data_IF_863573251137
#
_entry.id   IF_863573251137
#
_cell.length_a   1.000
_cell.length_b   1.000
_cell.length_c   1.000
_cell.angle_alpha   90.00
_cell.angle_beta   90.00
_cell.angle_gamma   90.00
#
_symmetry.space_group_name_H-M   'P 1'
#
loop_
_entity.id
_entity.type
_entity.pdbx_description
1 polymer ?
#
# COMPACT_ATOMS: atom_id res chain seq x y z
N UNK A 1 10.21 22.21 -1.77
CA UNK A 1 11.17 21.28 -1.89
C UNK A 1 11.06 19.88 -2.43
N UNK A 2 11.26 20.22 -3.93
CA UNK A 2 10.96 18.95 -4.52
C UNK A 2 12.15 18.40 -4.71
N UNK A 3 11.68 16.72 -3.78
CA UNK A 3 12.47 15.35 -3.45
C UNK A 3 12.49 15.18 -4.84
N UNK A 4 12.86 15.52 -5.91
CA UNK A 4 13.34 14.63 -7.35
C UNK A 4 12.15 14.04 -7.48
N UNK A 5 11.22 14.48 -8.67
CA UNK A 5 9.79 13.94 -9.35
C UNK A 5 10.88 11.86 -9.84
N UNK A 6 9.90 10.79 -8.99
CA UNK A 6 10.17 9.63 -9.65
C UNK A 6 9.60 8.99 -8.40
N UNK A 7 8.77 9.33 -7.31
CA UNK A 7 7.94 8.60 -6.34
C UNK A 7 6.55 8.20 -7.28
N UNK A 8 6.21 7.19 -6.93
CA UNK A 8 4.43 7.06 -7.58
C UNK A 8 4.29 6.65 -6.37
N UNK A 9 2.99 7.30 -5.88
CA UNK A 9 2.49 7.21 -4.05
C UNK A 9 1.13 6.22 -4.46
N UNK A 10 1.48 5.00 -4.02
CA UNK A 10 0.78 3.88 -3.56
C UNK A 10 -0.72 3.88 -2.72
N UNK A 11 -0.24 4.70 -1.40
CA UNK A 11 -1.07 4.35 -0.72
C UNK A 11 -0.76 6.01 0.03
N UNK A 12 -1.69 6.78 0.83
CA UNK A 12 -1.83 8.05 1.48
C UNK A 12 -3.06 8.12 2.87
N UNK A 13 -2.79 8.07 3.98
CA UNK A 13 -3.38 8.51 5.06
C UNK A 13 -3.47 10.25 5.22
N UNK A 14 -3.73 11.23 4.90
CA UNK A 14 -3.79 12.73 5.73
C UNK A 14 -4.81 12.00 6.87
N UNK A 15 -5.36 11.53 7.16
CA UNK A 15 -6.35 11.17 8.56
C UNK A 15 -7.75 12.08 7.72
N UNK A 16 -7.80 11.94 6.81
CA UNK A 16 -9.60 11.99 6.25
C UNK A 16 -10.50 10.98 6.62
N UNK A 17 -12.15 10.59 6.29
CA UNK A 17 -12.62 9.69 6.39
C UNK A 17 -12.76 8.92 5.62
N UNK A 18 -12.01 8.60 4.83
CA UNK A 18 -11.89 6.90 4.15
C UNK A 18 -11.32 5.90 4.74
N UNK A 19 -12.37 5.07 5.06
CA UNK A 19 -11.75 3.95 5.93
C UNK A 19 -11.37 2.93 4.60
N UNK A 20 -10.26 2.56 5.49
CA UNK A 20 -9.51 1.06 4.93
C UNK A 20 -10.24 -0.27 5.50
N UNK A 21 -10.95 -0.65 6.70
CA UNK A 21 -11.52 -1.50 7.31
C UNK A 21 -12.76 -2.26 5.62
N UNK A 22 -11.45 -2.63 4.80
CA UNK A 22 -12.38 -2.65 3.29
C UNK A 22 -12.03 -4.34 2.77
N UNK A 23 -12.87 -4.90 2.44
CA UNK A 23 -12.80 -5.97 1.48
C UNK A 23 -11.66 -6.10 1.23
N UNK A 24 -11.78 -8.01 0.02
CA UNK A 24 -10.46 -8.40 -0.81
C UNK A 24 -10.80 -7.35 -2.16
N UNK A 25 -11.51 -7.60 -2.43
CA UNK A 25 -12.15 -6.70 -3.82
C UNK A 25 -11.95 -5.25 -3.55
N UNK A 26 -11.86 -4.39 -2.90
CA UNK A 26 -11.77 -3.23 -2.37
C UNK A 26 -10.47 -3.25 -2.58
N UNK A 27 -9.52 -3.64 -1.72
CA UNK A 27 -7.72 -4.27 -2.25
C UNK A 27 -7.18 -4.08 -3.17
N UNK A 28 -8.03 -5.36 -3.74
CA UNK A 28 -7.25 -5.40 -5.60
C UNK A 28 -7.86 -4.42 -6.26
N UNK A 29 -8.78 -3.80 -6.40
CA UNK A 29 -9.00 -2.64 -7.39
C UNK A 29 -8.67 -1.63 -6.69
N UNK A 30 -8.51 -1.19 -5.96
CA UNK A 30 -8.29 0.88 -5.03
C UNK A 30 -9.35 0.91 -4.36
N UNK A 31 -9.21 2.31 -4.10
CA UNK A 31 -10.09 2.87 -3.08
C UNK A 31 -9.63 4.07 -2.57
N UNK A 32 -10.53 4.97 -2.53
CA UNK A 32 -10.19 6.64 -1.73
C UNK A 32 -10.10 7.38 -2.57
N UNK A 33 -9.49 8.77 -2.90
CA UNK A 33 -9.19 10.23 -3.44
C UNK A 33 -7.65 9.97 -2.94
N UNK A 34 -7.46 9.89 -4.78
CA UNK A 34 -5.83 9.74 -4.56
C UNK A 34 -5.19 11.36 -4.29
N UNK A 35 -6.16 12.43 -4.26
CA UNK A 35 -5.49 13.51 -3.27
C UNK A 35 -5.78 13.97 -2.19
N UNK A 36 -6.19 12.55 -1.16
CA UNK A 36 -6.80 12.96 -0.03
C UNK A 36 -5.77 11.06 0.83
N UNK A 37 -6.98 10.48 0.86
CA UNK A 37 -6.87 9.37 1.65
C UNK A 37 -6.92 8.16 0.42
N UNK A 38 -6.27 7.18 0.06
CA UNK A 38 -6.35 6.16 -0.90
C UNK A 38 -5.23 5.37 -0.65
N UNK A 39 -5.63 3.80 -1.26
CA UNK A 39 -4.78 2.81 -1.64
C UNK A 39 -5.61 2.30 -3.16
N UNK A 40 -3.87 2.40 -3.97
CA UNK A 40 -4.05 2.53 -5.50
C UNK A 40 -4.54 1.23 -5.94
N UNK A 41 -4.83 0.02 -5.05
CA UNK A 41 -4.78 -1.40 -5.44
C UNK A 41 -3.98 -2.09 -5.84
N UNK A 42 -4.05 -3.54 -5.27
CA UNK A 42 -2.91 -4.53 -5.21
C UNK A 42 -2.71 -5.15 -7.16
N UNK A 43 -3.81 -5.27 -7.19
CA UNK A 43 -3.92 -5.75 -8.78
C UNK A 43 -2.47 -4.31 -9.81
N UNK A 44 -3.12 -3.65 -9.47
CA UNK A 44 -1.79 -2.59 -9.99
C UNK A 44 -0.66 -2.05 -9.52
N UNK A 45 -0.79 -2.45 -8.14
CA UNK A 45 0.70 -2.33 -7.45
C UNK A 45 1.58 -3.28 -8.13
N UNK A 46 0.90 -4.84 -8.07
CA UNK A 46 1.63 -6.19 -8.87
C UNK A 46 2.38 -5.78 -9.87
N UNK A 47 0.91 -4.82 -11.25
CA UNK A 47 1.52 -5.10 -12.43
C UNK A 47 2.62 -3.84 -12.70
N UNK A 48 2.79 -2.82 -11.86
CA UNK A 48 3.79 -1.70 -11.18
C UNK A 48 5.16 -2.65 -11.13
N UNK A 49 5.23 -3.00 -9.76
CA UNK A 49 6.38 -3.87 -9.24
C UNK A 49 6.90 -4.99 -9.85
N UNK A 50 6.58 -5.32 -10.87
CA UNK A 50 6.92 -6.61 -11.74
C UNK A 50 7.46 -6.17 -12.85
N UNK A 51 7.27 -4.85 -12.95
CA UNK A 51 7.73 -3.97 -14.50
C UNK A 51 9.40 -4.19 -14.01
N UNK A 52 10.01 -3.99 -13.30
CA UNK A 52 11.78 -3.02 -12.98
C UNK A 52 11.91 -3.79 -11.57
N UNK A 53 12.82 -3.41 -11.34
CA UNK A 53 13.65 -3.29 -9.63
C UNK A 53 12.77 -2.28 -9.47
N UNK A 54 12.37 -1.71 -8.10
CA UNK A 54 11.73 -0.75 -7.14
C UNK A 54 12.25 -0.83 -5.91
N UNK A 55 12.62 0.74 -5.50
CA UNK A 55 12.68 0.89 -3.75
C UNK A 55 11.30 0.86 -3.27
N UNK A 56 10.85 0.46 -2.08
CA UNK A 56 9.71 1.27 -0.95
C UNK A 56 10.00 2.23 0.03
N UNK A 57 9.89 3.59 0.02
CA UNK A 57 9.51 4.29 1.02
C UNK A 57 8.43 4.11 1.72
N UNK A 58 8.78 4.29 3.57
CA UNK A 58 7.43 4.59 4.16
C UNK A 58 8.25 5.93 4.44
N UNK A 59 7.25 6.92 4.72
CA UNK A 59 6.88 8.10 5.41
C UNK A 59 5.77 8.11 6.57
N UNK A 60 6.38 8.54 7.69
CA UNK A 60 5.80 8.39 8.59
C UNK A 60 6.00 9.60 9.84
N UNK A 61 4.42 9.96 10.33
CA UNK A 61 4.79 11.32 11.62
C UNK A 61 4.31 10.59 12.54
N UNK A 62 5.45 10.91 13.74
CA UNK A 62 4.98 10.51 14.55
C UNK A 62 3.94 10.97 16.11
N UNK A 63 3.97 10.34 17.22
CA UNK A 63 2.89 10.86 18.05
C UNK A 63 4.09 11.99 18.35
N UNK A 64 4.87 12.65 18.49
CA UNK A 64 5.57 13.76 18.73
C UNK A 64 5.65 14.90 17.39
N UNK A 65 4.88 14.44 16.25
CA UNK A 65 5.05 15.28 15.30
C UNK A 65 6.52 15.20 14.47
N UNK A 66 6.76 14.38 14.44
CA UNK A 66 8.11 14.26 13.66
C UNK A 66 8.23 13.94 12.47
N UNK A 67 8.61 14.35 11.51
CA UNK A 67 8.20 13.17 10.60
C UNK A 67 9.67 12.11 10.21
N UNK A 68 9.70 11.09 10.18
CA UNK A 68 10.44 9.85 9.63
C UNK A 68 10.15 9.56 8.71
N UNK A 69 11.04 8.28 7.51
CA UNK A 69 11.01 7.99 6.85
C UNK A 69 11.52 6.31 7.11
N UNK A 70 11.31 5.28 6.76
CA UNK A 70 11.85 4.11 6.19
C UNK A 70 12.14 3.96 5.03
N UNK A 71 13.38 3.57 3.78
CA UNK A 71 13.94 3.08 3.03
C UNK A 71 14.00 1.81 2.68
N UNK A 72 13.61 0.80 1.50
CA UNK A 72 14.03 -0.51 1.16
C UNK A 72 14.05 -0.39 -0.09
N UNK A 73 15.67 -1.44 -0.31
CA UNK A 73 15.88 -1.45 -1.63
C UNK A 73 15.57 -2.15 -2.82
N UNK A 74 14.79 -2.76 -2.07
CA UNK A 74 13.70 -3.58 -3.01
C UNK A 74 12.18 -3.72 -2.14
N UNK A 75 11.18 -3.80 -3.42
CA UNK A 75 9.75 -4.10 -3.55
C UNK A 75 9.42 -4.38 -4.53
N UNK A 76 8.32 -6.05 -4.41
CA UNK A 76 8.02 -6.46 -5.02
C UNK A 76 7.12 -7.33 -4.26
N UNK A 77 5.43 -7.62 -5.08
CA UNK A 77 4.56 -8.40 -4.73
C UNK A 77 4.24 -9.39 -5.50
N UNK A 78 3.60 -10.27 -4.96
CA UNK A 78 2.92 -11.46 -6.56
C UNK A 78 1.66 -11.21 -6.67
N UNK A 79 1.26 -12.33 -7.80
CA UNK A 79 -0.02 -12.13 -8.32
C UNK A 79 -1.11 -12.01 -7.54
N UNK A 80 -2.26 -12.05 -7.45
CA UNK A 80 -3.51 -12.61 -7.19
C UNK A 80 -3.31 -14.05 -6.78
N UNK A 81 -3.37 -15.13 -7.49
CA UNK A 81 -3.19 -16.39 -7.39
C UNK A 81 -2.06 -16.75 -6.28
N UNK A 82 -1.00 -15.74 -6.13
CA UNK A 82 -0.19 -15.93 -4.62
C UNK A 82 -0.77 -15.00 -3.71
N UNK A 83 -1.70 -14.68 -3.49
CA UNK A 83 -2.22 -13.78 -2.58
C UNK A 83 -1.72 -12.93 -2.61
N UNK A 84 -1.16 -12.21 -3.18
CA UNK A 84 0.16 -10.68 -3.25
C UNK A 84 0.58 -10.29 -2.54
N UNK A 85 1.87 -11.76 -2.06
CA UNK A 85 2.24 -12.23 -1.00
C UNK A 85 3.43 -11.12 -1.58
N UNK A 86 3.75 -10.14 -0.04
CA UNK A 86 5.17 -9.49 0.14
C UNK A 86 6.99 -10.44 -0.25
N UNK A 87 6.52 -10.83 -1.52
CA UNK A 87 7.84 -11.08 -2.32
C UNK A 87 9.37 -11.07 -2.15
N UNK A 88 9.56 -9.48 -2.40
CA UNK A 88 10.65 -9.00 -2.08
C UNK A 88 10.68 -7.75 -1.51
N UNK A 89 11.85 -7.87 0.10
CA UNK A 89 11.58 -6.20 0.47
C UNK A 89 13.42 -6.62 0.80
N UNK A 90 13.97 -5.73 0.43
CA UNK A 90 15.21 -5.42 0.55
C UNK A 90 16.12 -4.78 1.49
N UNK A 91 17.09 -3.97 1.79
CA UNK A 91 17.96 -3.38 2.60
C UNK A 91 17.65 -2.57 3.04
N UNK A 92 17.14 -2.54 4.52
CA UNK A 92 16.58 -0.93 5.10
C UNK A 92 17.56 0.22 5.38
N UNK A 93 16.89 0.79 5.59
CA UNK A 93 17.70 2.78 5.65
C UNK A 93 16.81 3.08 6.14
N UNK A 94 16.81 4.63 6.98
CA UNK A 94 16.07 5.70 7.11
C UNK A 94 16.49 6.03 8.36
N UNK A 95 14.95 7.10 8.82
CA UNK A 95 15.57 7.53 10.15
C UNK A 95 14.15 7.87 10.59
N UNK A 96 13.72 6.14 10.20
CA UNK A 96 12.80 5.11 11.66
C UNK A 96 13.29 4.88 12.82
N UNK A 97 14.51 4.52 12.49
CA UNK A 97 15.02 3.49 14.02
C UNK A 97 14.91 2.30 14.07
N UNK A 98 13.16 1.99 13.56
CA UNK A 98 12.96 0.50 13.00
C UNK A 98 12.75 0.18 11.78
N UNK A 99 12.88 -1.32 11.70
CA UNK A 99 12.83 -1.98 10.31
C UNK A 99 11.46 -2.67 10.14
N UNK A 100 10.31 -1.73 10.73
CA UNK A 100 8.91 -2.16 10.03
C UNK A 100 9.25 -1.51 8.49
N UNK A 101 8.46 -2.94 7.45
CA UNK A 101 7.77 -4.00 8.17
C UNK A 101 8.50 -5.41 7.79
N UNK A 102 10.16 -5.57 7.93
CA UNK A 102 11.18 -6.79 7.90
C UNK A 102 10.19 -8.05 8.28
N UNK A 103 9.75 -8.45 9.35
CA UNK A 103 8.85 -9.31 9.49
C UNK A 103 7.60 -10.03 8.53
N UNK A 104 7.32 -9.00 7.80
CA UNK A 104 6.03 -9.05 6.91
C UNK A 104 6.42 -9.68 5.55
N UNK A 105 7.80 -9.32 5.18
CA UNK A 105 8.40 -10.40 4.30
C UNK A 105 7.94 -12.18 4.01
N UNK A 106 7.88 -12.05 2.83
CA UNK A 106 7.40 -13.32 2.73
C UNK A 106 5.75 -13.26 3.13
N UNK A 107 4.96 -12.75 3.80
CA UNK A 107 3.66 -12.76 4.44
C UNK A 107 2.29 -12.57 3.33
N UNK A 108 1.26 -13.19 2.94
CA UNK A 108 0.42 -13.51 2.45
C UNK A 108 -0.54 -11.89 2.24
N UNK A 109 -0.97 -11.36 1.19
CA UNK A 109 -2.01 -10.32 1.89
C UNK A 109 -3.08 -10.64 2.48
N UNK A 110 -4.00 -10.15 3.30
CA UNK A 110 -5.34 -10.78 4.47
C UNK A 110 -6.15 -9.38 4.23
N UNK A 111 -7.15 -9.40 4.20
CA UNK A 111 -8.77 -8.66 4.99
C UNK A 111 -9.55 -9.34 5.20
N UNK A 112 -10.12 -8.26 5.85
CA UNK A 112 -11.19 -8.86 7.13
C UNK A 112 -12.12 -9.82 6.48
N UNK A 113 -11.94 -10.29 5.21
CA UNK A 113 -12.60 -11.67 4.43
C UNK A 113 -12.12 -12.27 4.09
N UNK A 114 -10.84 -12.18 3.93
CA UNK A 114 -9.71 -13.14 2.97
C UNK A 114 -8.62 -13.18 4.21
N UNK A 115 -8.65 -14.13 5.06
CA UNK A 115 -7.47 -14.83 5.95
C UNK A 115 -6.28 -15.49 5.46
N UNK A 116 -5.29 -14.71 4.87
CA UNK A 116 -4.13 -15.47 4.64
C UNK A 116 -2.90 -15.24 5.67
N UNK A 117 -3.05 -14.28 6.68
CA UNK A 117 -2.22 -13.84 7.52
C UNK A 117 -1.14 -15.12 8.51
N UNK A 118 -1.75 -16.68 7.94
CA UNK A 118 -1.03 -17.70 9.24
C UNK A 118 -1.30 -17.70 10.64
N UNK A 119 -2.21 -17.07 10.97
CA UNK A 119 -2.55 -16.99 12.53
C UNK A 119 -3.91 -17.69 12.53
N UNK A 120 -3.50 -18.94 13.07
CA UNK A 120 -4.31 -19.66 13.25
C UNK A 120 -5.87 -19.29 14.39
N UNK A 121 -5.20 -18.35 15.14
CA UNK A 121 -5.99 -18.16 16.66
C UNK A 121 -6.68 -17.00 16.39
N UNK A 122 -6.32 -16.04 14.97
CA UNK A 122 -7.09 -14.92 15.20
C UNK A 122 -7.22 -14.67 13.22
N UNK A 123 -7.98 -13.59 12.77
CA UNK A 123 -8.14 -13.04 11.75
C UNK A 123 -7.32 -11.54 12.06
N UNK A 124 -6.45 -11.64 11.41
CA UNK A 124 -5.55 -10.30 11.84
C UNK A 124 -6.16 -9.12 11.36
N UNK A 125 -6.23 -9.49 9.71
CA UNK A 125 -6.92 -8.09 9.50
C UNK A 125 -8.45 -7.77 9.68
N UNK A 126 -9.15 -8.61 10.44
CA UNK A 126 -10.10 -8.18 11.61
C UNK A 126 -9.65 -7.11 12.56
N UNK A 127 -9.08 -7.23 13.34
CA UNK A 127 -8.06 -6.90 14.74
C UNK A 127 -7.68 -5.52 14.09
N UNK A 128 -6.82 -5.44 13.18
CA UNK A 128 -5.87 -4.22 12.68
C UNK A 128 -7.05 -3.18 11.87
N UNK A 129 -8.58 -3.45 11.59
CA UNK A 129 -9.07 -2.91 10.81
C UNK A 129 -8.65 -2.49 9.80
N UNK A 130 -8.24 -3.54 8.56
CA UNK A 130 -7.43 -3.33 7.52
C UNK A 130 -6.65 -4.15 6.60
N UNK A 131 -6.40 -4.24 5.66
CA UNK A 131 -5.88 -5.39 4.70
C UNK A 131 -4.66 -4.77 4.70
N UNK A 132 -3.50 -5.97 5.13
CA UNK A 132 -1.62 -5.78 5.12
C UNK A 132 -1.16 -6.86 4.87
N UNK A 133 0.05 -7.31 4.49
CA UNK A 133 0.88 -8.46 4.59
C UNK A 133 1.06 -8.76 5.99
N UNK A 134 -0.22 -9.22 6.49
CA UNK A 134 -0.03 -9.48 8.36
C UNK A 134 0.68 -10.13 8.33
N UNK A 135 1.48 -10.45 10.10
CA UNK A 135 2.34 -10.94 10.58
C UNK A 135 1.51 -11.72 11.79
N UNK A 136 1.85 -13.28 11.63
CA UNK A 136 0.91 -13.89 12.85
C UNK A 136 1.78 -13.47 14.02
N UNK A 137 3.08 -13.08 14.39
CA UNK A 137 3.72 -12.72 15.13
C UNK A 137 3.07 -11.77 16.09
N UNK A 138 2.45 -10.81 15.41
CA UNK A 138 1.62 -9.37 15.89
C UNK A 138 0.53 -9.16 15.88
N UNK A 139 -0.36 -10.61 15.74
CA UNK A 139 -2.01 -10.68 15.60
C UNK A 139 -2.94 -10.42 17.09
N UNK A 140 -1.41 -10.83 17.71
CA UNK A 140 -2.08 -10.69 19.24
C UNK A 140 -2.19 -9.79 19.79
N UNK A 141 -1.11 -8.47 19.34
CA UNK A 141 -0.99 -7.08 20.52
C UNK A 141 -2.14 -6.01 20.27
N UNK A 142 -3.15 -7.26 19.89
CA UNK A 142 -4.41 -6.18 20.01
C UNK A 142 -5.41 -6.93 20.53
N UNK A 143 -5.55 -7.23 21.99
CA UNK A 143 -5.53 -8.09 22.73
C UNK A 143 -6.38 -7.19 24.11
N UNK A 144 -7.89 -7.16 24.44
CA UNK A 144 -8.18 -6.53 25.15
C UNK A 144 -10.15 -6.01 24.96
N UNK A 145 -11.29 -6.04 24.71
CA UNK A 145 -12.23 -5.32 24.64
C UNK A 145 -12.46 -5.47 22.77
N UNK A 146 -13.52 -4.16 22.67
CA UNK A 146 -13.57 -3.57 21.33
C UNK A 146 -12.32 -2.94 20.87
N UNK A 147 -11.45 -3.09 21.08
CA UNK A 147 -10.18 -2.01 20.93
C UNK A 147 -9.47 -2.88 19.93
N UNK A 148 -10.18 -2.23 18.71
CA UNK A 148 -9.39 -2.20 17.30
C UNK A 148 -8.09 -1.32 16.91
N UNK A 149 -7.35 -1.53 15.93
CA UNK A 149 -6.98 -0.70 15.88
C UNK A 149 -6.53 -0.24 14.40
N UNK A 150 -7.22 1.07 14.13
CA UNK A 150 -7.55 1.57 12.34
C UNK A 150 -6.10 2.04 11.79
N UNK A 151 -5.05 1.27 11.99
CA UNK A 151 -4.03 2.02 11.24
C UNK A 151 -2.79 1.00 11.09
N UNK A 152 -2.25 0.88 9.61
CA UNK A 152 -1.01 0.47 9.64
C UNK A 152 0.59 1.20 10.92
N UNK A 153 1.11 -0.32 11.79
CA UNK A 153 1.74 0.48 12.37
C UNK A 153 3.22 0.63 12.47
N UNK A 154 3.57 1.33 12.84
CA UNK A 154 5.25 1.43 12.45
C UNK A 154 6.40 1.53 13.59
N UNK A 155 5.80 1.52 14.69
CA UNK A 155 6.35 0.71 16.15
C UNK A 155 6.05 -0.19 16.34
N UNK A 156 6.99 -1.08 17.64
CA UNK A 156 6.96 -2.58 17.91
C UNK A 156 6.30 -2.48 19.36
N UNK A 157 5.45 -1.31 20.15
CA UNK A 157 5.08 -1.48 20.84
C UNK A 157 4.18 -2.28 21.50
N UNK A 158 3.76 -2.53 22.76
CA UNK A 158 3.11 -3.61 23.11
C UNK A 158 1.39 -2.90 23.27
N UNK A 159 1.06 -2.11 22.24
CA UNK A 159 -0.31 -1.79 22.85
C UNK A 159 -0.62 -0.69 21.51
N UNK A 160 -2.21 -0.87 21.03
CA UNK A 160 -2.69 -0.19 20.22
C UNK A 160 -2.98 1.56 20.02
N UNK A 161 -2.82 2.11 21.18
CA UNK A 161 -3.08 3.33 21.98
C UNK A 161 -1.82 3.82 21.17
N UNK A 162 -0.20 3.58 21.23
CA UNK A 162 1.00 4.18 21.24
C UNK A 162 1.70 4.22 19.89
N UNK A 163 0.88 3.98 18.60
CA UNK A 163 1.65 3.88 17.67
C UNK A 163 1.54 5.22 16.44
N UNK A 164 2.54 5.12 16.22
CA UNK A 164 2.11 6.19 14.81
C UNK A 164 2.07 5.46 13.27
N UNK A 165 1.13 6.02 12.91
CA UNK A 165 0.56 5.46 11.31
C UNK A 165 1.58 5.66 10.27
N UNK A 166 1.62 4.80 9.43
CA UNK A 166 2.16 4.72 8.12
C UNK A 166 1.67 6.06 7.34
N UNK A 167 2.02 6.94 7.02
CA UNK A 167 0.86 8.33 6.58
C UNK A 167 1.15 8.08 5.11
N UNK A 168 2.40 7.61 4.36
CA UNK A 168 2.66 7.38 3.07
C UNK A 168 3.37 6.32 2.36
N UNK A 169 2.56 5.67 1.83
CA UNK A 169 3.68 4.75 0.77
C UNK A 169 4.25 4.93 -0.27
N UNK A 170 5.34 4.78 -1.37
CA UNK A 170 5.76 5.24 -2.57
C UNK A 170 6.49 4.03 -2.10
N UNK A 171 6.55 4.19 -4.33
CA UNK A 171 7.71 3.45 -5.19
C UNK A 171 8.17 4.30 -6.20
N UNK A 172 9.66 3.80 -6.29
CA UNK A 172 10.45 4.51 -7.13
C UNK A 172 11.59 3.45 -7.60
N UNK A 173 11.62 3.56 -9.27
CA UNK A 173 12.92 2.47 -9.77
C UNK A 173 13.81 2.71 -9.26
N UNK A 174 14.58 1.25 -9.09
CA UNK A 174 15.73 1.62 -8.51
C UNK A 174 16.84 1.79 -9.76
N UNK A 175 18.00 2.31 -10.09
CA UNK A 175 19.02 2.59 -10.83
C UNK A 175 18.79 4.44 -11.27
N UNK A 176 19.76 4.76 -12.22
CA UNK A 176 19.75 6.31 -12.91
C UNK A 176 18.87 5.95 -13.59
N UNK A 177 18.05 6.94 -13.57
CA UNK A 177 16.60 6.99 -14.78
C UNK A 177 17.34 7.13 -16.20
N UNK A 178 17.12 6.12 -16.40
CA UNK A 178 17.58 5.96 -17.99
C UNK A 178 16.57 7.08 -19.07
N UNK A 179 16.60 8.13 -18.98
CA UNK A 179 16.37 9.32 -18.98
C UNK A 179 15.44 9.27 -20.97
N UNK A 180 15.31 7.69 -21.20
CA UNK A 180 15.01 7.44 -22.56
C UNK A 180 14.13 6.58 -22.29
N UNK A 181 12.99 6.43 -20.68
CA UNK A 181 12.51 6.02 -20.85
C UNK A 181 10.80 6.18 -21.15
N UNK A 182 10.84 6.97 -21.77
CA UNK A 182 9.12 7.72 -22.32
C UNK A 182 8.21 6.55 -21.81
N UNK A 183 7.56 7.24 -21.16
CA UNK A 183 6.06 6.85 -19.95
C UNK A 183 5.63 6.10 -21.67
N UNK A 184 5.56 4.84 -21.44
CA UNK A 184 4.76 3.55 -22.23
C UNK A 184 3.30 3.60 -21.50
N UNK A 185 2.33 4.41 -22.12
CA UNK A 185 1.00 4.91 -21.62
C UNK A 185 0.43 2.91 -21.25
N UNK A 186 0.25 3.22 -19.86
CA UNK A 186 -1.12 2.14 -19.16
C UNK A 186 -2.01 1.44 -20.45
N UNK A 187 -1.50 0.42 -21.39
CA UNK A 187 -2.97 0.01 -21.59
C UNK A 187 -4.31 -0.08 -21.15
N UNK A 188 -5.20 0.61 -20.44
CA UNK A 188 -6.44 0.47 -20.14
C UNK A 188 -7.16 -0.04 -20.64
N UNK A 189 -7.09 -1.74 -21.21
CA UNK A 189 -8.12 -2.53 -22.03
C UNK A 189 -8.78 -3.15 -20.79
N UNK A 190 -9.72 -2.39 -20.68
CA UNK A 190 -11.13 -2.78 -20.08
C UNK A 190 -12.11 -3.75 -21.34
N UNK A 191 -11.99 -4.55 -20.76
CA UNK A 191 -13.28 -5.60 -21.59
C UNK A 191 -14.34 -5.24 -21.73
N UNK A 192 -15.08 -3.90 -21.87
CA UNK A 192 -16.72 -4.16 -21.72
C UNK A 192 -17.41 -4.98 -22.25
N UNK A 193 -18.17 -6.06 -21.80
CA UNK A 193 -19.14 -6.19 -23.04
C UNK A 193 -20.24 -5.59 -22.69
N UNK A 194 -20.46 -5.43 -24.68
CA UNK A 194 -21.29 -4.43 -24.82
C UNK A 194 -22.67 -5.00 -24.31
N UNK A 195 -22.81 -3.42 -23.76
CA UNK A 195 -24.68 -2.98 -23.91
C UNK A 195 -24.59 -1.64 -24.02
N UNK A 196 -25.42 -1.21 -24.88
CA UNK A 196 -25.89 0.08 -25.83
C UNK A 196 -25.87 1.16 -24.74
N UNK A 197 -25.08 2.38 -24.93
CA UNK A 197 -25.76 3.32 -24.66
C UNK A 197 -24.81 4.62 -25.15
N UNK A 198 -24.94 5.19 -26.29
CA UNK A 198 -23.61 5.57 -26.71
C UNK A 198 -24.11 7.65 -26.61
N UNK A 199 -23.46 7.77 -25.26
CA UNK A 199 -23.59 9.57 -24.38
C UNK A 199 -22.64 9.73 -23.70
N UNK A 200 -21.84 8.79 -22.46
CA UNK A 200 -21.11 9.33 -21.74
C UNK A 200 -19.81 8.71 -21.60
N UNK A 201 -19.32 8.95 -23.10
CA UNK A 201 -18.25 8.05 -23.49
C UNK A 201 -16.59 9.25 -23.38
N UNK A 202 -17.10 10.86 -23.57
CA UNK A 202 -16.56 11.49 -23.83
C UNK A 202 -15.75 12.70 -22.37
N UNK A 203 -16.55 12.36 -21.68
CA UNK A 203 -15.89 13.16 -19.97
C UNK A 203 -14.60 12.46 -19.57
N UNK A 204 -14.05 10.86 -19.84
CA UNK A 204 -13.59 10.53 -18.48
C UNK A 204 -11.97 10.16 -19.58
N UNK A 205 -11.46 10.57 -20.30
CA UNK A 205 -10.44 10.35 -20.92
C UNK A 205 -9.86 11.94 -20.76
N UNK A 206 -9.98 13.33 -20.00
CA UNK A 206 -9.25 14.11 -19.80
C UNK A 206 -8.42 14.14 -18.54
N UNK A 207 -8.74 13.45 -17.80
CA UNK A 207 -8.63 13.92 -16.62
C UNK A 207 -7.34 12.66 -15.68
N UNK A 208 -6.55 12.26 -16.04
CA UNK A 208 -5.70 11.36 -16.16
C UNK A 208 -4.01 11.24 -16.56
N UNK A 209 -4.13 12.32 -17.31
CA UNK A 209 -2.87 12.64 -18.21
C UNK A 209 -1.93 13.78 -18.31
N UNK A 210 -2.19 14.65 -16.76
CA UNK A 210 -1.64 16.04 -16.87
C UNK A 210 -0.71 15.73 -15.19
N UNK A 211 -1.04 15.17 -14.17
CA UNK A 211 -0.04 14.84 -12.96
C UNK A 211 1.02 14.06 -13.13
N UNK A 212 2.01 13.71 -14.12
CA UNK A 212 3.09 12.94 -14.05
C UNK A 212 4.57 14.14 -14.85
N UNK A 213 4.14 15.17 -14.31
CA UNK A 213 5.78 15.82 -14.79
C UNK A 213 5.81 16.91 -13.77
#
# INVERSE_FOLDING_TARGET
>A
MDNGGGWTVFQRRTGGSTSFFRNWAAYKNGFGDINVDFWLGNEKLYYLTNQKYYSLRFDVTTSNRDSKYALYSEFRIMSESHNYRLDRLGSHSGTTGTRFPDNNKGKDFSTYDEDNDGCDKYNCALRHRGGWWHSDSWCNYCHGGDNHCDQFHYTGASSCYTFAPVKTLMVTTTGPMDRTSSLTTMPLRYNVHRDENSADLNVMTSNVLEYLV
#
